data_IF_215877859164
#
_entry.id   IF_215877859164
#
_cell.length_a   1.000
_cell.length_b   1.000
_cell.length_c   1.000
_cell.angle_alpha   90.00
_cell.angle_beta   90.00
_cell.angle_gamma   90.00
#
_symmetry.space_group_name_H-M   'P 1'
#
loop_
_entity.id
_entity.type
_entity.pdbx_description
1 polymer ?
#
# COMPACT_ATOMS: atom_id res chain seq x y z
N UNK A 1 3.68 -0.91 4.36
CA UNK A 1 2.17 -0.73 4.44
C UNK A 1 1.81 -1.50 2.91
N UNK A 2 1.66 -2.56 2.83
CA UNK A 2 1.56 -3.37 1.34
C UNK A 2 0.07 -4.63 1.80
N UNK A 3 -0.38 -5.15 0.58
CA UNK A 3 -0.84 -6.24 0.93
C UNK A 3 -2.70 -5.96 0.87
N UNK A 4 -3.39 -4.74 0.66
CA UNK A 4 -5.04 -4.87 0.71
C UNK A 4 -5.42 -5.87 0.33
N UNK A 5 -5.29 -6.65 -0.73
CA UNK A 5 -6.16 -7.86 -1.08
C UNK A 5 -5.87 -9.32 -0.25
N UNK A 6 -5.17 -9.01 0.99
CA UNK A 6 -4.63 -9.80 2.06
C UNK A 6 -5.63 -10.01 3.19
N UNK A 7 -5.96 -8.38 3.36
CA UNK A 7 -6.40 -7.92 4.77
C UNK A 7 -8.09 -7.73 4.37
N UNK A 8 -8.04 -7.17 3.23
CA UNK A 8 -9.70 -7.07 2.86
C UNK A 8 -10.58 -8.28 3.02
N UNK A 9 -11.99 -8.11 3.77
CA UNK A 9 -12.70 -8.40 3.67
C UNK A 9 -13.78 -8.29 2.28
N UNK A 10 -13.97 -7.36 2.26
CA UNK A 10 -14.50 -6.60 0.95
C UNK A 10 -13.99 -7.28 -0.56
N UNK A 11 -12.35 -7.08 -0.59
CA UNK A 11 -12.05 -7.84 -1.68
C UNK A 11 -12.13 -6.63 -2.56
N UNK A 12 -10.99 -7.44 -4.30
CA UNK A 12 -11.42 -6.24 -5.54
C UNK A 12 -12.23 -5.74 -5.99
N UNK A 13 -12.56 -4.87 -6.44
CA UNK A 13 -11.20 -4.01 -7.23
C UNK A 13 -10.73 -2.74 -6.28
N UNK A 14 -11.36 -2.42 -5.11
CA UNK A 14 -10.93 -1.41 -4.55
C UNK A 14 -10.34 -1.79 -3.45
N UNK A 15 -10.49 -2.49 -2.38
CA UNK A 15 -10.16 -2.68 -0.91
C UNK A 15 -10.52 -2.09 -0.06
N UNK A 16 -11.53 -1.13 -0.03
CA UNK A 16 -12.13 0.38 0.29
C UNK A 16 -11.99 -0.21 2.63
N UNK A 17 -11.85 -1.23 2.37
CA UNK A 17 -12.20 -1.43 4.23
C UNK A 17 -11.25 -1.00 4.69
N UNK A 18 -9.81 -1.25 4.25
CA UNK A 18 -8.64 -1.43 4.85
C UNK A 18 -7.74 -0.07 4.42
N UNK A 19 -8.20 0.52 3.30
CA UNK A 19 -7.85 2.04 3.04
C UNK A 19 -7.95 3.28 4.75
N UNK A 20 -8.85 3.26 5.72
CA UNK A 20 -8.57 3.72 6.59
C UNK A 20 -7.78 3.41 7.22
N UNK A 21 -7.28 2.26 7.95
CA UNK A 21 -6.27 2.16 8.46
C UNK A 21 -5.01 2.29 7.88
N UNK A 22 -5.17 2.04 6.96
CA UNK A 22 -3.54 2.47 5.44
C UNK A 22 -3.25 3.77 5.64
N UNK A 23 -4.22 4.63 5.59
CA UNK A 23 -4.22 6.18 5.43
C UNK A 23 -3.62 6.49 6.86
N UNK A 24 -4.40 6.08 7.81
CA UNK A 24 -4.14 6.51 9.34
C UNK A 24 -2.38 6.30 9.39
N UNK A 25 -1.72 5.34 9.32
CA UNK A 25 -0.77 4.51 9.33
C UNK A 25 -0.01 5.70 8.67
N UNK A 26 -0.14 5.93 7.27
CA UNK A 26 0.91 7.28 6.53
C UNK A 26 0.79 8.38 7.37
N UNK A 27 -0.24 8.61 7.39
CA UNK A 27 -0.39 10.08 7.90
C UNK A 27 0.11 10.44 9.32
N UNK A 28 0.25 8.97 10.32
CA UNK A 28 0.81 9.17 11.68
C UNK A 28 2.34 8.85 11.71
N UNK A 29 2.61 8.55 10.43
CA UNK A 29 4.24 8.01 11.07
C UNK A 29 4.84 8.40 9.45
N UNK A 30 5.12 9.11 8.35
CA UNK A 30 5.03 9.34 7.42
C UNK A 30 6.62 9.16 6.57
N UNK A 31 7.39 9.08 7.89
CA UNK A 31 8.89 8.99 7.86
C UNK A 31 9.11 7.79 8.53
N UNK A 32 8.32 7.00 8.29
CA UNK A 32 8.42 5.11 8.70
C UNK A 32 8.01 4.19 8.33
N UNK A 33 7.26 4.58 6.66
CA UNK A 33 6.73 3.64 6.17
C UNK A 33 6.99 3.38 4.86
N UNK A 34 6.91 2.05 4.83
CA UNK A 34 7.01 1.90 3.20
C UNK A 34 6.25 1.24 2.37
N UNK A 35 5.85 1.24 0.84
CA UNK A 35 5.12 0.60 0.14
C UNK A 35 6.08 -1.19 -1.12
N UNK A 36 5.05 -1.82 -0.85
CA UNK A 36 5.20 -2.44 -2.22
C UNK A 36 4.45 -3.19 -2.40
N UNK A 37 4.21 -3.90 -3.75
CA UNK A 37 3.23 -4.63 -4.39
C UNK A 37 2.72 -5.91 -3.87
N UNK A 38 4.14 -6.56 -3.28
CA UNK A 38 4.14 -7.98 -2.74
C UNK A 38 3.94 -9.18 -4.14
N UNK A 39 4.41 -8.90 -4.89
CA UNK A 39 4.67 -9.80 -6.03
C UNK A 39 5.44 -10.80 -5.99
N UNK A 40 5.87 -11.74 -6.34
CA UNK A 40 4.35 -12.42 -7.24
C UNK A 40 3.41 -13.15 -6.33
N UNK A 41 3.12 -12.54 -5.03
CA UNK A 41 1.56 -12.92 -4.24
C UNK A 41 1.97 -14.27 -3.87
N UNK A 42 2.89 -14.51 -2.95
CA UNK A 42 2.97 -16.17 -2.74
C UNK A 42 2.02 -16.47 -1.69
N UNK A 43 1.92 -17.36 -2.02
CA UNK A 43 0.11 -18.27 -0.51
C UNK A 43 -1.01 -17.59 -1.13
N UNK A 44 -1.09 -16.60 -2.14
CA UNK A 44 -2.25 -16.51 -2.71
C UNK A 44 -3.03 -17.61 -3.28
N UNK A 45 -4.26 -17.79 -2.74
CA UNK A 45 -4.61 -19.26 -3.45
C UNK A 45 -5.96 -19.00 -3.75
N UNK A 46 -6.62 -17.83 -3.43
CA UNK A 46 -8.63 -17.72 -3.91
C UNK A 46 -8.48 -16.88 -5.00
N UNK A 47 -6.95 -15.93 -5.40
CA UNK A 47 -7.25 -15.10 -6.77
C UNK A 47 -5.59 -14.47 -7.21
N UNK A 48 -5.33 -14.53 -8.39
CA UNK A 48 -4.52 -13.24 -8.28
C UNK A 48 -4.97 -11.88 -8.62
N UNK A 49 -4.05 -10.76 -7.25
CA UNK A 49 -4.94 -9.32 -7.43
C UNK A 49 -3.96 -8.80 -8.52
N UNK A 50 -5.02 -7.93 -9.21
CA UNK A 50 -4.33 -7.10 -10.55
C UNK A 50 -3.34 -5.91 -9.86
N UNK A 51 -2.24 -6.29 -10.09
CA UNK A 51 -0.96 -5.36 -9.39
C UNK A 51 -1.16 -3.84 -9.74
N UNK A 52 -1.46 -3.33 -11.07
CA UNK A 52 -2.22 -2.12 -11.62
C UNK A 52 -3.20 -1.43 -10.56
N UNK A 53 -4.65 -2.21 -9.79
CA UNK A 53 -5.36 -1.66 -8.88
C UNK A 53 -4.73 -1.99 -7.28
N UNK A 54 -3.46 -2.15 -7.43
CA UNK A 54 -2.99 -2.69 -6.12
C UNK A 54 -1.83 -1.02 -6.26
N UNK A 55 -1.04 -0.55 -7.10
CA UNK A 55 -0.83 0.41 -7.58
C UNK A 55 -1.78 1.64 -7.45
N UNK A 56 -2.91 2.01 -7.57
CA UNK A 56 -4.10 2.62 -8.06
C UNK A 56 -4.49 2.69 -6.09
N UNK A 57 -4.23 1.88 -5.31
CA UNK A 57 -4.45 2.41 -4.01
C UNK A 57 -3.74 2.93 -3.90
N UNK A 58 -2.42 3.58 -3.83
CA UNK A 58 -1.70 4.09 -3.35
C UNK A 58 -1.79 5.85 -3.06
N UNK A 59 -2.51 6.58 -3.92
CA UNK A 59 -3.40 7.62 -3.70
C UNK A 59 -4.37 7.74 -2.77
N UNK A 60 -5.07 6.25 -2.36
CA UNK A 60 -6.05 6.85 -1.01
C UNK A 60 -5.53 6.41 0.12
N UNK A 61 -4.10 5.80 0.30
CA UNK A 61 -3.76 5.62 1.34
C UNK A 61 -2.62 6.99 1.72
N UNK A 62 -1.77 7.78 1.15
CA UNK A 62 -0.77 8.82 1.02
C UNK A 62 -1.57 9.64 -0.14
N UNK A 63 -2.78 10.71 0.28
CA UNK A 63 -3.72 11.88 -0.42
C UNK A 63 -2.65 12.57 -0.65
N UNK A 64 -1.13 13.42 -0.48
CA UNK A 64 -0.61 14.19 -0.77
C UNK A 64 0.18 13.91 -1.64
N UNK A 65 1.51 14.71 -2.57
CA UNK A 65 2.21 14.19 -3.24
C UNK A 65 3.72 13.77 -1.91
N UNK A 66 3.49 14.69 -0.86
CA UNK A 66 4.52 14.95 0.11
C UNK A 66 4.90 13.16 0.68
N UNK A 67 3.36 12.89 1.12
CA UNK A 67 3.11 11.39 1.36
C UNK A 67 3.76 10.56 0.87
N UNK A 68 3.26 10.61 -0.88
CA UNK A 68 3.78 9.59 -1.70
C UNK A 68 4.91 9.62 -2.06
N UNK A 69 5.90 10.75 -1.77
CA UNK A 69 7.02 10.63 -2.11
C UNK A 69 7.77 10.17 -0.71
N UNK A 70 7.47 10.58 0.25
CA UNK A 70 7.93 9.62 1.70
C UNK A 70 7.81 8.65 1.66
N UNK A 71 6.83 7.67 1.15
CA UNK A 71 6.60 6.09 1.19
C UNK A 71 7.20 5.82 0.00
N UNK A 72 7.56 6.42 -1.13
CA UNK A 72 7.65 5.88 -2.38
C UNK A 72 9.25 5.83 -2.45
N UNK A 73 9.92 7.04 -2.19
CA UNK A 73 11.32 7.03 -2.53
C UNK A 73 12.25 7.74 -1.10
N UNK A 74 11.63 8.67 0.06
CA UNK A 74 12.56 8.76 0.71
C UNK A 74 12.99 7.88 1.86
N UNK A 75 11.82 7.34 2.63
CA UNK A 75 11.87 6.19 3.05
C UNK A 75 12.61 5.21 2.51
N UNK A 76 12.61 4.14 1.50
CA UNK A 76 12.93 3.33 0.91
C UNK A 76 14.58 3.80 0.76
N UNK A 77 14.95 5.02 -0.06
CA UNK A 77 16.48 5.37 -0.08
C UNK A 77 17.47 5.24 1.56
N UNK A 78 16.50 5.61 2.32
CA UNK A 78 17.51 5.92 3.77
C UNK A 78 17.58 4.46 4.10
N UNK A 79 16.85 3.51 3.97
CA UNK A 79 17.07 1.87 4.15
C UNK A 79 17.90 1.44 3.71
N UNK A 80 17.87 1.66 2.20
CA UNK A 80 18.26 0.30 0.86
C UNK A 80 19.44 1.08 0.82
N UNK A 81 20.04 2.19 0.80
CA UNK A 81 20.99 2.87 0.37
C UNK A 81 21.68 4.08 1.48
#
# INVERSE_FOLDING_TARGET
MSCPERLSLCGPPNYDDVVPFAQRLVETFPDRVLWGTDWPHPNMKSHMPDDGKLVDFIPRIATTTELQRALLVDNPLRLYW
#
